data_IF_253476998899
#
_entry.id   IF_253476998899
#
_cell.length_a   1.000
_cell.length_b   1.000
_cell.length_c   1.000
_cell.angle_alpha   90.00
_cell.angle_beta   90.00
_cell.angle_gamma   90.00
#
_symmetry.space_group_name_H-M   'P 1'
#
loop_
_entity.id
_entity.type
_entity.pdbx_description
1 polymer ?
#
# COMPACT_ATOMS: atom_id res chain seq x y z
N UNK A 1 -0.37 7.62 12.92
CA UNK A 1 -0.18 6.46 13.88
C UNK A 1 1.25 6.08 14.13
N UNK A 2 1.93 5.32 15.34
CA UNK A 2 2.81 5.19 15.43
C UNK A 2 3.80 4.40 14.75
N UNK A 3 5.28 4.59 14.76
CA UNK A 3 6.19 3.40 14.13
C UNK A 3 6.94 2.69 15.19
N UNK A 4 7.30 1.24 14.71
CA UNK A 4 7.59 0.59 15.64
C UNK A 4 9.29 -0.48 14.98
N UNK A 5 8.78 -0.15 14.42
CA UNK A 5 9.88 -0.78 13.45
C UNK A 5 10.05 -2.33 13.41
N UNK A 6 9.38 -2.86 13.57
CA UNK A 6 8.72 -4.62 13.53
C UNK A 6 8.02 -5.05 12.42
N UNK A 7 8.65 -5.42 12.14
CA UNK A 7 8.17 -5.95 10.27
C UNK A 7 7.63 -6.92 10.14
N UNK A 8 6.10 -7.64 9.89
CA UNK A 8 5.34 -8.63 9.49
C UNK A 8 5.98 -8.98 8.26
N UNK A 9 6.44 -10.09 8.44
CA UNK A 9 7.01 -10.66 7.23
C UNK A 9 6.00 -11.83 6.26
N UNK A 10 5.73 -11.40 4.99
CA UNK A 10 4.49 -11.95 4.59
C UNK A 10 4.72 -13.19 4.48
N UNK A 11 4.15 -13.89 4.74
CA UNK A 11 3.48 -16.00 4.30
C UNK A 11 3.25 -15.99 2.93
N UNK A 12 3.86 -16.82 1.97
CA UNK A 12 3.73 -17.40 0.93
C UNK A 12 2.27 -17.33 0.26
N UNK A 13 1.83 -17.74 0.86
CA UNK A 13 0.07 -17.81 1.15
C UNK A 13 -0.66 -16.52 1.23
N UNK A 14 0.14 -15.63 1.65
CA UNK A 14 -0.69 -13.69 1.64
C UNK A 14 -0.47 -13.39 0.63
N UNK A 15 -1.19 -12.81 -0.13
CA UNK A 15 -1.24 -11.66 -0.99
C UNK A 15 -1.88 -10.11 -0.58
N UNK A 16 -1.29 -8.93 -0.69
CA UNK A 16 -2.11 -7.82 -0.48
C UNK A 16 -1.93 -7.46 -1.62
N UNK A 17 -3.45 -7.44 -1.92
CA UNK A 17 -4.29 -6.81 -3.11
C UNK A 17 -5.04 -5.67 -2.51
N UNK A 18 -5.22 -4.25 -3.38
CA UNK A 18 -5.75 -3.54 -3.78
C UNK A 18 -6.45 -2.87 -4.98
N UNK A 19 -7.73 -2.63 -5.22
CA UNK A 19 -7.33 -1.18 -6.60
C UNK A 19 -8.38 0.15 -5.42
N UNK A 20 -7.86 1.16 -6.55
CA UNK A 20 -8.19 2.37 -6.61
C UNK A 20 -8.95 2.83 -8.06
N UNK A 21 -9.53 3.92 -7.71
CA UNK A 21 -9.76 4.73 -8.90
C UNK A 21 -8.86 5.88 -9.10
N UNK A 22 -9.33 6.02 -10.51
CA UNK A 22 -8.75 7.44 -11.00
C UNK A 22 -7.71 8.50 -10.39
N UNK A 23 -8.70 8.90 -8.97
CA UNK A 23 -7.93 9.55 -8.21
C UNK A 23 -6.94 8.71 -6.85
N UNK A 24 -6.83 8.03 -6.63
CA UNK A 24 -6.30 6.65 -6.11
C UNK A 24 -7.09 6.40 -4.62
N UNK A 25 -8.32 6.95 -4.78
CA UNK A 25 -9.00 6.07 -3.68
C UNK A 25 -9.37 4.68 -3.96
N UNK A 26 -8.99 4.02 -3.03
CA UNK A 26 -9.60 2.62 -2.37
C UNK A 26 -11.05 2.14 -3.13
N UNK A 27 -11.29 1.20 -3.92
CA UNK A 27 -12.67 0.84 -4.37
C UNK A 27 -12.61 -0.78 -3.80
N UNK A 28 -11.58 -1.32 -3.55
CA UNK A 28 -11.52 -2.97 -3.18
C UNK A 28 -10.14 -3.32 -2.17
N UNK A 29 -10.03 -4.11 -1.21
CA UNK A 29 -9.02 -4.61 -0.92
C UNK A 29 -9.79 -6.30 -0.63
N UNK A 30 -8.58 -6.81 -0.72
CA UNK A 30 -8.75 -8.76 -0.08
C UNK A 30 -8.34 -8.60 0.99
N UNK A 31 -8.92 -9.41 1.84
CA UNK A 31 -9.14 -10.27 3.19
C UNK A 31 -7.41 -9.87 3.98
N UNK A 32 -6.56 -10.73 3.06
CA UNK A 32 -4.62 -10.26 3.59
C UNK A 32 -4.52 -9.09 4.32
N UNK A 33 -5.21 -8.00 3.18
CA UNK A 33 -4.30 -6.93 3.26
C UNK A 33 -5.46 -6.41 4.43
N UNK A 34 -6.56 -6.54 4.77
CA UNK A 34 -7.23 -6.41 6.16
C UNK A 34 -6.44 -7.29 7.17
N UNK A 35 -6.25 -8.18 7.14
CA UNK A 35 -5.56 -9.01 8.20
C UNK A 35 -4.06 -8.07 8.82
N UNK A 36 -3.07 -7.84 7.34
CA UNK A 36 -1.81 -7.74 7.70
C UNK A 36 -2.30 -6.40 7.96
N UNK A 37 -2.71 -5.28 7.61
CA UNK A 37 -2.25 -3.70 7.55
C UNK A 37 -3.18 -3.73 9.48
N UNK A 38 -4.38 -3.86 9.29
CA UNK A 38 -4.95 -3.90 11.06
C UNK A 38 -6.31 -2.89 10.42
N UNK A 39 -6.04 -2.22 9.69
CA UNK A 39 -7.12 -1.61 9.33
C UNK A 39 -8.63 -2.28 8.75
N UNK A 40 -9.73 -1.94 9.42
CA UNK A 40 -11.21 -2.48 8.89
C UNK A 40 -11.77 -1.89 7.33
N UNK A 41 -12.47 -3.04 6.62
CA UNK A 41 -12.91 -2.69 5.23
C UNK A 41 -13.31 -0.93 5.22
N UNK A 42 -14.15 -0.55 6.07
CA UNK A 42 -14.69 0.59 6.38
C UNK A 42 -13.97 1.75 6.71
N UNK A 43 -12.74 1.60 7.32
CA UNK A 43 -11.45 2.20 7.31
C UNK A 43 -10.70 2.34 5.79
N UNK A 44 -10.54 1.97 4.56
CA UNK A 44 -9.98 1.27 3.50
C UNK A 44 -10.85 1.77 2.87
N UNK A 45 -12.33 1.48 2.29
CA UNK A 45 -12.74 1.54 1.23
C UNK A 45 -12.97 3.33 1.17
N UNK A 46 -13.17 3.81 0.03
CA UNK A 46 -13.25 5.24 -0.56
C UNK A 46 -11.88 6.19 0.44
N UNK A 47 -10.79 5.72 0.69
CA UNK A 47 -9.68 6.37 1.29
C UNK A 47 -8.37 6.16 0.71
N UNK A 48 -8.01 7.39 0.18
CA UNK A 48 -7.07 7.57 -0.42
C UNK A 48 -5.83 6.59 -0.52
N UNK A 49 -5.06 5.36 -1.09
CA UNK A 49 -4.29 4.54 -0.99
C UNK A 49 -3.04 4.95 0.08
N UNK A 50 -2.56 6.26 0.42
CA UNK A 50 -1.36 6.20 0.75
C UNK A 50 -1.65 6.30 2.54
N UNK A 51 -2.81 5.67 3.00
CA UNK A 51 -3.46 5.65 4.39
C UNK A 51 -2.42 4.67 5.01
N UNK A 52 -1.76 3.85 3.99
CA UNK A 52 -1.08 2.70 4.74
C UNK A 52 0.28 3.29 4.49
N UNK A 53 0.84 4.21 4.08
CA UNK A 53 2.28 4.52 3.64
C UNK A 53 3.03 4.85 4.78
N UNK A 54 4.41 3.96 4.61
CA UNK A 54 5.14 4.22 5.81
C UNK A 54 6.03 5.70 5.74
N UNK A 55 6.29 6.13 6.82
CA UNK A 55 6.39 7.66 6.72
C UNK A 55 8.44 7.68 6.00
N UNK A 56 8.91 6.43 5.94
CA UNK A 56 9.87 5.98 5.50
C UNK A 56 10.05 6.12 4.30
N UNK A 57 9.08 6.13 3.35
CA UNK A 57 9.10 5.89 1.86
C UNK A 57 9.29 7.39 1.40
N UNK A 58 10.45 7.57 0.52
CA UNK A 58 11.08 8.43 -0.49
C UNK A 58 9.86 8.91 -1.15
N UNK A 59 10.11 10.24 -1.39
CA UNK A 59 9.43 10.95 -2.00
C UNK A 59 9.30 10.71 -3.37
N UNK A 60 10.61 10.71 -3.65
CA UNK A 60 11.02 10.17 -4.64
C UNK A 60 10.39 8.85 -5.51
N UNK A 61 10.17 8.18 -4.70
CA UNK A 61 9.69 6.54 -5.60
C UNK A 61 8.44 6.89 -5.74
N UNK A 62 7.75 8.23 -5.17
CA UNK A 62 5.94 8.85 -5.96
C UNK A 62 6.01 9.86 -6.84
N UNK A 63 7.18 10.51 -6.90
CA UNK A 63 7.36 11.13 -8.63
C UNK A 63 7.44 9.98 -9.39
N UNK A 64 8.47 9.10 -9.63
CA UNK A 64 8.18 7.49 -10.57
C UNK A 64 7.08 7.58 -10.96
N UNK A 65 6.76 6.71 -10.09
CA UNK A 65 5.16 6.22 -10.05
C UNK A 65 4.44 7.13 -10.89
N UNK A 66 4.29 8.39 -10.28
CA UNK A 66 2.99 9.21 -10.80
C UNK A 66 3.58 9.12 -12.69
N UNK A 67 4.84 9.84 -12.72
CA UNK A 67 5.47 9.79 -14.06
C UNK A 67 5.48 8.27 -15.32
N UNK A 68 5.22 7.32 -14.71
CA UNK A 68 5.16 6.32 -15.13
C UNK A 68 4.05 5.90 -15.91
N UNK A 69 3.04 6.42 -15.02
CA UNK A 69 1.62 6.02 -15.08
C UNK A 69 1.13 6.94 -16.16
N UNK A 70 1.97 8.43 -15.81
CA UNK A 70 0.88 9.32 -17.22
C UNK A 70 1.99 8.76 -18.23
N UNK A 71 3.08 8.51 -18.13
CA UNK A 71 3.73 8.07 -19.96
C UNK A 71 2.50 6.59 -20.35
N UNK A 72 1.48 6.66 -19.53
CA UNK A 72 0.68 5.08 -20.27
C UNK A 72 1.80 3.66 -20.29
N UNK A 73 2.67 3.64 -18.79
CA UNK A 73 3.53 2.31 -19.05
C UNK A 73 3.04 2.24 -17.37
N UNK A 74 3.32 0.41 -17.24
CA UNK A 74 3.23 -0.16 -15.83
C UNK A 74 4.13 0.47 -15.26
N UNK A 75 3.81 0.63 -13.77
CA UNK A 75 4.92 0.14 -12.95
C UNK A 75 5.22 -0.63 -12.04
N UNK A 76 6.59 -1.14 -11.78
CA UNK A 76 6.70 -1.86 -10.51
C UNK A 76 7.80 -1.10 -9.45
N UNK A 77 7.43 -1.59 -8.33
CA UNK A 77 8.30 -0.84 -7.15
C UNK A 77 8.17 -1.06 -5.71
N UNK A 78 9.01 -1.86 -5.06
CA UNK A 78 8.48 -2.07 -3.43
C UNK A 78 8.82 -1.00 -2.70
N UNK A 79 7.27 -1.26 -2.06
CA UNK A 79 6.57 0.18 -1.11
C UNK A 79 7.18 -0.84 0.20
N UNK A 80 7.22 0.12 1.00
CA UNK A 80 7.28 -0.29 2.42
C UNK A 80 5.92 0.20 3.07
N UNK A 81 4.96 -0.40 3.75
CA UNK A 81 3.68 0.36 3.97
C UNK A 81 3.71 -0.57 5.98
N UNK A 82 2.92 0.86 5.88
CA UNK A 82 2.53 0.78 8.10
C UNK A 82 1.35 -0.30 8.71
N UNK A 83 1.11 -0.64 9.10
CA UNK A 83 0.23 -1.00 9.96
C UNK A 83 -0.59 -0.29 10.68
N UNK A 84 -1.58 -0.11 11.18
CA UNK A 84 -2.26 0.66 12.24
C UNK A 84 -1.86 0.61 13.81
N UNK A 85 -1.32 -0.60 13.88
CA UNK A 85 -0.51 -0.65 15.31
C UNK A 85 1.33 -0.06 15.12
N UNK A 86 1.46 0.67 13.61
CA UNK A 86 2.88 1.25 13.67
C UNK A 86 3.96 -0.03 12.82
N UNK A 87 3.50 -1.23 13.00
CA UNK A 87 4.38 -2.29 11.93
C UNK A 87 4.66 -1.88 10.75
N UNK A 88 5.08 -2.83 10.12
CA UNK A 88 5.50 -2.80 8.87
C UNK A 88 5.75 -4.09 7.94
N UNK A 89 5.29 -3.48 6.39
CA UNK A 89 5.25 -4.76 5.69
C UNK A 89 5.73 -3.90 4.30
N UNK A 90 6.38 -5.07 3.46
CA UNK A 90 6.94 -4.74 2.31
C UNK A 90 5.57 -5.49 0.82
N UNK A 91 5.42 -5.04 0.19
CA UNK A 91 5.31 -5.15 -1.10
C UNK A 91 5.59 -5.31 -2.27
N UNK A 92 5.79 -5.72 -3.39
CA UNK A 92 6.18 -5.49 -4.97
C UNK A 92 4.48 -5.03 -5.04
N UNK A 93 4.92 -3.53 -5.64
CA UNK A 93 3.33 -2.38 -6.35
C UNK A 93 3.60 -2.92 -7.74
N UNK A 94 2.39 -3.61 -8.19
CA UNK A 94 2.30 -3.35 -9.52
C UNK A 94 1.20 -1.99 -9.79
N UNK A 95 1.25 -1.38 -10.80
CA UNK A 95 -0.14 -0.32 -11.43
C UNK A 95 0.31 -0.26 -12.31
N UNK A 96 -0.68 -0.10 -12.94
CA UNK A 96 -1.34 0.22 -14.58
C UNK A 96 -2.40 0.95 -15.07
#
# INVERSE_FOLDING_TARGET
MPVTNIEYVLQDTETVVSKTDLHGNITYVNQDFINISGFSEAELIGQPQNIVRHPDMPVEAFADFWSTLKDGKAWTGLVKNRCKNGDHYWVEANAA
#
